data_IF_868961288306
#
_entry.id   IF_868961288306
#
_cell.length_a   1.000
_cell.length_b   1.000
_cell.length_c   1.000
_cell.angle_alpha   90.00
_cell.angle_beta   90.00
_cell.angle_gamma   90.00
#
_symmetry.space_group_name_H-M   'P 1'
#
loop_
_entity.id
_entity.type
_entity.pdbx_description
1 polymer ?
#
# COMPACT_ATOMS: atom_id res chain seq x y z
N UNK A 1 -11.71 8.16 23.17
CA UNK A 1 -11.69 7.27 22.14
C UNK A 1 -12.64 7.34 20.89
N UNK A 2 -12.24 7.03 19.87
CA UNK A 2 -13.54 7.77 18.71
C UNK A 2 -13.12 6.85 17.87
N UNK A 3 -14.16 6.09 16.95
CA UNK A 3 -14.36 5.66 15.40
C UNK A 3 -14.69 6.45 14.10
N UNK A 4 -14.27 6.88 13.09
CA UNK A 4 -14.46 7.30 12.25
C UNK A 4 -14.82 6.17 10.74
N UNK A 5 -15.66 6.25 10.26
CA UNK A 5 -16.03 5.29 8.74
C UNK A 5 -15.62 7.01 7.88
N UNK A 6 -15.00 6.17 7.18
CA UNK A 6 -14.51 7.07 5.77
C UNK A 6 -16.00 6.53 4.71
N UNK A 7 -16.16 7.51 4.29
CA UNK A 7 -17.13 7.55 3.07
C UNK A 7 -17.14 8.75 2.29
N UNK A 8 -16.25 8.65 0.85
CA UNK A 8 -16.16 7.07 0.29
C UNK A 8 -14.54 6.23 0.73
N UNK A 9 -14.63 5.01 0.84
CA UNK A 9 -13.32 4.49 1.21
C UNK A 9 -12.29 5.57 0.29
N UNK A 10 -10.85 5.44 0.97
CA UNK A 10 -9.85 6.18 0.72
C UNK A 10 -8.77 5.29 0.08
N UNK A 11 -8.18 5.34 -1.00
CA UNK A 11 -7.17 4.73 -1.29
C UNK A 11 -6.24 4.88 -0.97
N UNK A 12 -5.06 3.75 -0.03
CA UNK A 12 -3.99 4.27 0.72
C UNK A 12 -3.07 2.99 -0.16
N UNK A 13 -1.96 3.23 0.55
CA UNK A 13 -0.72 1.72 0.67
C UNK A 13 -0.90 1.67 2.13
N UNK A 14 -0.67 0.52 2.71
CA UNK A 14 0.34 0.23 3.95
C UNK A 14 2.02 -0.18 3.65
N UNK A 15 2.65 0.22 4.47
CA UNK A 15 4.28 -0.01 4.10
C UNK A 15 3.94 -1.61 4.75
N UNK A 16 5.05 -2.27 3.75
CA UNK A 16 5.25 -3.74 4.20
C UNK A 16 3.67 -4.64 3.83
N UNK A 17 3.15 -3.90 3.32
CA UNK A 17 1.54 -4.83 3.50
C UNK A 17 1.13 -4.55 2.20
N UNK A 18 0.79 -3.52 1.27
CA UNK A 18 0.24 -3.23 0.10
C UNK A 18 -0.78 -2.64 -0.09
N UNK A 19 -1.23 -2.37 -1.39
CA UNK A 19 -2.78 -1.36 -1.93
C UNK A 19 -4.36 -1.80 -1.23
N UNK A 20 -4.59 -0.77 -0.77
CA UNK A 20 -5.98 -1.20 -0.35
C UNK A 20 -6.56 0.09 -0.26
N UNK A 21 -7.97 -0.24 0.53
CA UNK A 21 -8.87 0.96 0.93
C UNK A 21 -9.28 1.48 2.36
N UNK A 22 -8.72 2.05 2.63
CA UNK A 22 -9.18 2.91 3.96
C UNK A 22 -10.89 2.98 3.93
N UNK A 23 -11.31 2.46 5.05
CA UNK A 23 -12.55 2.72 5.04
C UNK A 23 -12.95 3.07 7.15
N UNK A 24 -12.17 3.45 7.41
CA UNK A 24 -12.40 3.74 8.64
C UNK A 24 -11.14 4.14 9.55
N UNK A 25 -11.16 5.36 10.27
CA UNK A 25 -9.87 5.70 11.28
C UNK A 25 -10.37 5.23 12.80
N UNK A 26 -9.03 5.14 13.55
CA UNK A 26 -9.21 4.75 15.25
C UNK A 26 -8.66 5.72 16.04
N UNK A 27 -9.36 7.24 16.54
CA UNK A 27 -7.94 7.24 17.30
C UNK A 27 -8.54 7.11 19.02
N UNK A 28 -7.43 6.24 19.63
CA UNK A 28 -7.32 5.99 20.88
C UNK A 28 -6.95 7.08 21.74
N UNK A 29 -6.20 8.39 21.33
CA UNK A 29 -6.06 9.69 22.08
C UNK A 29 -4.45 10.17 21.97
N UNK A 30 -4.11 11.67 22.86
CA UNK A 30 -2.68 11.63 22.95
C UNK A 30 -1.52 10.91 22.21
N UNK A 31 -1.77 9.93 23.28
CA UNK A 31 -0.30 9.03 23.45
C UNK A 31 -0.68 7.79 21.93
N UNK A 32 -1.53 7.75 21.66
CA UNK A 32 -1.51 7.19 20.38
C UNK A 32 -1.72 7.64 19.11
N UNK A 33 -0.74 6.65 17.87
CA UNK A 33 -1.12 7.02 16.67
C UNK A 33 -2.53 6.91 16.23
N UNK A 34 -2.72 7.96 14.97
CA UNK A 34 -4.17 7.49 14.56
C UNK A 34 -4.57 6.02 13.45
N UNK A 35 -5.27 5.18 14.11
CA UNK A 35 -5.09 3.77 13.30
C UNK A 35 -5.81 3.75 11.86
N UNK A 36 -5.22 3.09 11.18
CA UNK A 36 -5.88 3.52 10.36
C UNK A 36 -6.51 1.80 9.48
N UNK A 37 -8.18 1.70 9.04
CA UNK A 37 -8.80 0.26 8.84
C UNK A 37 -8.77 0.81 7.54
N UNK A 38 -7.89 -0.95 6.98
CA UNK A 38 -7.73 -0.47 5.43
C UNK A 38 -8.23 -2.27 4.94
N UNK A 39 -8.98 -2.42 3.91
CA UNK A 39 -8.68 -3.69 3.09
C UNK A 39 -7.96 -3.96 2.34
N UNK A 40 -7.24 -4.81 2.61
CA UNK A 40 -5.60 -5.04 1.06
C UNK A 40 -6.26 -5.66 -0.12
N UNK A 41 -6.14 -4.90 -1.34
CA UNK A 41 -6.46 -4.69 -2.64
C UNK A 41 -5.90 -6.94 -2.64
N UNK A 42 -4.56 -7.17 -2.65
CA UNK A 42 -4.53 -8.56 -3.10
C UNK A 42 -5.19 -9.72 -2.14
N UNK A 43 -5.80 -9.98 -0.99
CA UNK A 43 -6.28 -11.15 -0.43
C UNK A 43 -7.85 -10.66 0.36
N UNK A 44 -8.05 -9.38 0.52
CA UNK A 44 -9.11 -8.82 1.42
C UNK A 44 -8.88 -8.66 2.29
N UNK A 45 -7.69 -9.10 2.95
CA UNK A 45 -7.36 -8.85 4.41
C UNK A 45 -7.80 -7.76 4.97
N UNK A 46 -8.27 -7.85 6.38
CA UNK A 46 -8.20 -5.78 6.93
C UNK A 46 -7.26 -5.64 7.67
N UNK A 47 -6.37 -5.03 7.64
CA UNK A 47 -5.37 -4.38 8.79
C UNK A 47 -5.44 -3.19 9.12
N UNK A 48 -5.26 -3.06 10.59
CA UNK A 48 -5.15 -1.75 11.56
C UNK A 48 -3.73 -0.96 11.42
N UNK A 49 -3.24 -0.19 10.49
CA UNK A 49 -2.41 0.02 10.77
C UNK A 49 -2.26 1.89 10.97
N UNK A 50 -0.86 2.06 12.05
CA UNK A 50 -0.82 3.25 12.66
C UNK A 50 -0.20 4.28 11.41
N UNK A 51 -0.46 5.40 11.73
CA UNK A 51 -0.40 6.82 10.60
C UNK A 51 1.13 6.50 10.26
N UNK A 52 2.22 6.78 11.04
CA UNK A 52 3.30 6.52 10.18
C UNK A 52 3.49 5.40 9.05
N UNK A 53 2.83 4.68 9.19
CA UNK A 53 2.83 3.25 8.22
C UNK A 53 1.72 2.89 7.27
N UNK A 54 0.93 4.88 6.58
CA UNK A 54 -0.05 4.53 6.04
C UNK A 54 0.88 5.43 5.05
N UNK A 55 0.24 5.21 3.77
CA UNK A 55 0.73 6.55 2.33
C UNK A 55 -0.46 6.73 1.70
N UNK A 56 -0.94 7.76 1.25
CA UNK A 56 -1.94 7.92 -0.35
C UNK A 56 -1.14 7.20 -1.38
N UNK A 57 -2.09 6.37 -2.20
CA UNK A 57 -1.57 6.02 -3.42
C UNK A 57 -1.64 6.76 -4.41
N UNK A 58 -0.72 6.59 -5.61
CA UNK A 58 -0.34 7.89 -6.41
C UNK A 58 -2.01 8.13 -7.58
N UNK A 59 -2.32 9.35 -7.75
CA UNK A 59 -3.87 10.11 -8.54
C UNK A 59 -3.32 10.41 -9.24
N UNK A 60 -3.25 11.00 -10.79
CA UNK A 60 -2.86 11.64 -12.00
C UNK A 60 -3.84 12.53 -12.11
N UNK A 61 -4.93 12.25 -11.76
CA UNK A 61 -5.92 14.04 -12.21
C UNK A 61 -5.41 14.67 -10.81
N UNK A 62 -4.99 14.36 -9.43
CA UNK A 62 -4.75 15.41 -8.60
C UNK A 62 -3.35 15.79 -8.47
N UNK A 63 -1.85 14.83 -9.87
CA UNK A 63 -0.88 15.60 -9.71
C UNK A 63 -0.12 14.94 -9.06
N UNK A 64 -0.73 13.67 -8.19
CA UNK A 64 -0.13 12.72 -7.16
C UNK A 64 1.20 11.35 -7.97
N UNK A 65 2.28 11.89 -8.01
CA UNK A 65 2.89 10.61 -8.30
C UNK A 65 3.46 9.29 -8.10
N UNK A 66 2.71 8.42 -9.21
CA UNK A 66 2.51 7.03 -8.57
C UNK A 66 4.17 6.17 -8.19
N UNK A 67 4.64 6.00 -6.75
CA UNK A 67 5.61 5.39 -6.07
C UNK A 67 6.08 4.83 -7.45
N UNK A 68 7.56 4.98 -7.03
CA UNK A 68 8.46 4.63 -8.03
C UNK A 68 7.95 2.82 -8.02
N UNK A 69 7.85 2.36 -9.57
CA UNK A 69 8.12 0.91 -9.41
C UNK A 69 9.23 0.26 -8.50
N UNK A 70 9.31 -0.82 -7.30
CA UNK A 70 10.74 -1.34 -7.52
C UNK A 70 11.33 -1.80 -8.38
N UNK A 71 12.68 -1.47 -8.87
CA UNK A 71 13.65 -1.96 -9.95
C UNK A 71 13.99 -2.97 -10.35
N UNK A 72 13.53 -3.98 -11.36
CA UNK A 72 13.23 -5.51 -11.69
C UNK A 72 14.80 -5.76 -10.41
N UNK A 73 14.81 -6.73 -9.50
CA UNK A 73 15.89 -7.23 -9.15
C UNK A 73 16.40 -7.92 -10.53
N UNK A 74 18.05 -7.48 -10.90
CA UNK A 74 18.53 -8.40 -11.97
C UNK A 74 18.41 -9.40 -11.72
N UNK A 75 17.11 -10.20 -12.25
CA UNK A 75 17.70 -11.67 -12.27
C UNK A 75 18.34 -12.16 -13.06
N UNK A 76 19.88 -12.29 -12.61
CA UNK A 76 21.06 -12.40 -13.43
C UNK A 76 21.26 -14.33 -13.54
N UNK A 77 20.32 -15.27 -12.82
CA UNK A 77 20.42 -16.20 -13.02
C UNK A 77 19.38 -17.34 -13.98
N UNK A 78 18.66 -16.39 -14.86
CA UNK A 78 18.15 -17.39 -16.47
C UNK A 78 19.48 -16.93 -16.94
N UNK A 79 20.22 -18.27 -17.10
CA UNK A 79 21.26 -18.13 -17.76
C UNK A 79 20.84 -19.16 -18.67
N UNK A 80 19.83 -18.94 -19.93
CA UNK A 80 19.69 -19.60 -21.44
C UNK A 80 20.32 -18.75 -22.57
N UNK A 81 21.47 -19.44 -22.00
CA UNK A 81 22.81 -19.34 -23.37
C UNK A 81 21.74 -19.50 -24.91
N UNK A 82 21.62 -18.54 -25.72
CA UNK A 82 21.35 -19.76 -27.02
C UNK A 82 22.21 -20.66 -27.81
N UNK A 83 21.50 -21.57 -28.01
CA UNK A 83 21.99 -22.83 -29.13
C UNK A 83 22.39 -22.24 -30.25
N UNK A 84 23.37 -21.72 -30.33
CA UNK A 84 23.71 -21.24 -31.82
C UNK A 84 23.60 -22.45 -33.02
N UNK A 85 22.52 -22.86 -33.88
CA UNK A 85 22.73 -24.03 -35.10
C UNK A 85 23.85 -23.45 -35.97
N UNK A 86 24.60 -24.21 -36.04
CA UNK A 86 25.96 -23.98 -37.30
C UNK A 86 26.78 -24.82 -37.49
#
# INVERSE_FOLDING_TARGET
>A
MAFQQLDPPIPVQVIDKGKGYAFAVIDYGPEHNLIWVTALDENGEIWCAPNPLVRMQGNWTMGRAKPPLPSPVNDACVGIAPVSSG
#
